data_IF_948863478318
#
_entry.id   IF_948863478318
#
_cell.length_a   1.000
_cell.length_b   1.000
_cell.length_c   1.000
_cell.angle_alpha   90.00
_cell.angle_beta   90.00
_cell.angle_gamma   90.00
#
_symmetry.space_group_name_H-M   'P 1'
#
loop_
_entity.id
_entity.type
_entity.pdbx_description
1 polymer ?
#
# COMPACT_ATOMS: atom_id res chain seq x y z
N UNK A 1 16.29 12.27 -17.16
CA UNK A 1 15.07 13.37 -16.48
C UNK A 1 14.66 12.71 -15.15
N UNK A 2 14.76 13.79 -14.14
CA UNK A 2 13.51 13.62 -13.04
C UNK A 2 12.19 13.89 -13.11
N UNK A 3 11.34 12.56 -13.29
CA UNK A 3 9.92 12.93 -13.83
C UNK A 3 9.33 13.85 -12.55
N UNK A 4 9.01 15.03 -13.14
CA UNK A 4 8.23 15.91 -11.91
C UNK A 4 7.03 15.60 -11.50
N UNK A 5 6.27 14.31 -10.80
CA UNK A 5 5.34 14.00 -10.01
C UNK A 5 4.83 14.75 -9.38
N UNK A 6 3.63 15.52 -9.62
CA UNK A 6 2.46 16.32 -8.64
C UNK A 6 1.28 15.35 -8.30
N UNK A 7 0.66 15.91 -6.74
CA UNK A 7 -0.35 15.66 -6.37
C UNK A 7 -1.43 16.59 -6.43
N UNK A 8 -2.49 16.00 -6.92
CA UNK A 8 -3.74 17.65 -6.95
C UNK A 8 -4.45 17.38 -5.88
N UNK A 9 -4.77 17.70 -5.07
CA UNK A 9 -5.94 18.04 -3.84
C UNK A 9 -6.66 18.41 -4.46
N UNK A 10 -8.11 18.07 -5.05
CA UNK A 10 -9.12 18.81 -4.89
C UNK A 10 -9.59 19.79 -4.04
N UNK A 11 -10.06 20.96 -3.76
CA UNK A 11 -10.54 21.96 -2.93
C UNK A 11 -11.92 21.60 -2.71
N UNK A 12 -12.04 22.19 -1.73
CA UNK A 12 -14.19 22.01 -1.28
C UNK A 12 -14.53 23.22 -1.48
N UNK A 13 -15.59 23.88 -1.97
CA UNK A 13 -16.61 24.94 -1.78
C UNK A 13 -15.46 26.10 -2.56
N UNK A 14 -15.11 27.09 -2.05
CA UNK A 14 -14.45 27.88 -2.27
C UNK A 14 -13.15 27.97 -2.34
N UNK A 15 -12.39 26.70 -2.49
CA UNK A 15 -10.86 26.65 -2.18
C UNK A 15 -10.42 26.20 -3.24
N UNK A 16 -9.42 26.81 -3.62
CA UNK A 16 -8.94 26.20 -4.99
C UNK A 16 -7.99 24.94 -4.85
N UNK A 17 -7.90 24.35 -6.01
CA UNK A 17 -7.48 23.08 -6.39
C UNK A 17 -5.82 22.78 -5.88
N UNK A 18 -5.12 22.74 -5.04
CA UNK A 18 -3.73 22.70 -4.70
C UNK A 18 -2.98 21.70 -5.33
N UNK A 19 -1.59 22.11 -6.13
CA UNK A 19 -0.41 21.00 -6.37
C UNK A 19 0.37 20.70 -5.61
N UNK A 20 0.25 19.56 -4.95
CA UNK A 20 1.56 19.13 -4.31
C UNK A 20 2.99 18.24 -5.00
N UNK A 21 4.55 18.76 -5.31
CA UNK A 21 5.24 18.27 -5.62
C UNK A 21 5.29 16.44 -4.37
N UNK A 22 6.33 15.70 -5.57
CA UNK A 22 7.19 14.82 -4.85
C UNK A 22 8.14 15.54 -3.70
N UNK A 23 8.74 16.29 -4.39
CA UNK A 23 9.80 17.43 -3.77
C UNK A 23 9.29 17.89 -2.56
N UNK A 24 8.00 18.58 -2.26
CA UNK A 24 7.23 19.32 -1.58
C UNK A 24 6.70 17.99 -0.12
N UNK A 25 6.97 16.94 -0.05
CA UNK A 25 6.65 15.97 1.03
C UNK A 25 7.88 16.34 2.02
N UNK A 26 7.98 15.75 3.06
CA UNK A 26 9.33 15.44 3.72
C UNK A 26 9.92 14.55 3.11
N UNK A 27 11.27 14.23 2.79
CA UNK A 27 12.48 13.99 2.03
C UNK A 27 12.35 12.46 1.73
N UNK A 28 11.60 12.07 3.38
CA UNK A 28 11.95 10.72 3.76
C UNK A 28 10.73 9.58 2.67
N UNK A 29 9.74 9.83 2.14
CA UNK A 29 9.02 9.11 1.26
C UNK A 29 8.41 9.51 -0.05
N UNK A 30 9.46 10.61 -0.52
CA UNK A 30 9.70 11.09 -1.72
C UNK A 30 9.47 9.97 -2.79
N UNK A 31 9.97 8.79 -2.65
CA UNK A 31 10.70 7.71 -3.71
C UNK A 31 9.29 6.73 -3.29
N UNK A 32 8.58 6.53 -2.26
CA UNK A 32 7.61 5.76 -1.71
C UNK A 32 6.18 5.81 -1.66
N UNK A 33 6.12 7.25 -1.99
CA UNK A 33 4.74 8.01 -2.18
C UNK A 33 3.76 7.15 -2.93
N UNK A 34 4.26 7.32 -4.40
CA UNK A 34 3.67 6.51 -5.30
C UNK A 34 2.77 4.79 -4.93
N UNK A 35 3.82 4.09 -4.30
CA UNK A 35 3.41 2.74 -3.58
C UNK A 35 2.10 3.02 -2.20
N UNK A 36 2.88 4.23 -1.61
CA UNK A 36 1.79 4.50 -0.51
C UNK A 36 0.16 4.88 -1.27
N UNK A 37 0.07 5.70 -2.08
CA UNK A 37 -1.08 6.64 -3.08
C UNK A 37 -1.78 5.26 -3.28
N UNK A 38 -1.24 4.17 -4.28
CA UNK A 38 -1.83 3.02 -4.96
C UNK A 38 -2.33 1.77 -4.06
N UNK A 39 -1.60 1.67 -3.03
CA UNK A 39 -1.88 0.62 -2.45
C UNK A 39 -2.37 0.73 -0.87
N UNK A 40 -2.31 1.88 -0.25
CA UNK A 40 -3.63 2.74 0.57
C UNK A 40 -5.18 2.77 0.11
N UNK A 41 -5.08 2.86 -1.12
CA UNK A 41 -6.69 3.11 -1.87
C UNK A 41 -5.79 4.56 -2.91
N UNK A 42 -6.35 4.36 -4.28
CA UNK A 42 -6.63 5.21 -4.84
C UNK A 42 -7.50 5.27 -5.76
N UNK A 43 -7.99 6.03 -6.78
CA UNK A 43 -9.42 5.96 -7.68
C UNK A 43 -9.93 4.30 -8.09
N UNK A 44 -9.07 3.44 -8.32
CA UNK A 44 -9.11 2.30 -8.70
C UNK A 44 -8.60 1.35 -8.02
N UNK A 45 -8.50 1.37 -6.30
CA UNK A 45 -7.53 0.30 -5.84
C UNK A 45 -8.81 0.86 -4.40
N UNK A 46 -8.92 -0.29 -3.88
CA UNK A 46 -9.75 -0.17 -2.77
C UNK A 46 -8.76 -0.19 -1.48
N UNK A 47 -9.74 0.71 -0.68
CA UNK A 47 -9.53 1.76 0.80
C UNK A 47 -8.94 0.19 1.53
N UNK A 48 -8.53 -0.03 2.55
CA UNK A 48 -8.36 -1.01 4.06
C UNK A 48 -8.54 0.18 4.67
N UNK A 49 -9.96 -0.57 5.34
CA UNK A 49 -10.58 0.05 6.23
C UNK A 49 -9.77 0.69 7.41
N UNK A 50 -10.10 1.87 8.06
CA UNK A 50 -8.73 2.01 9.39
C UNK A 50 -7.35 1.96 9.05
N UNK A 51 -7.07 2.25 7.73
CA UNK A 51 -5.56 2.02 7.84
C UNK A 51 -5.65 3.03 6.12
N UNK A 52 -5.14 4.35 7.30
CA UNK A 52 -5.15 5.33 5.60
C UNK A 52 -3.63 5.65 5.54
N UNK A 53 -2.95 6.84 4.70
CA UNK A 53 -2.16 6.99 4.00
C UNK A 53 -0.78 7.23 5.54
N UNK A 54 -1.32 8.36 6.75
CA UNK A 54 -0.50 8.21 7.67
C UNK A 54 -0.32 6.98 8.13
N UNK A 55 -1.08 6.32 8.33
CA UNK A 55 -0.46 4.63 9.07
C UNK A 55 0.02 4.37 8.36
N UNK A 56 0.56 4.20 7.14
CA UNK A 56 1.65 3.06 5.97
C UNK A 56 2.82 4.02 6.50
N UNK A 57 2.63 5.61 6.65
CA UNK A 57 4.22 6.28 6.39
C UNK A 57 4.78 5.11 7.80
N UNK A 58 3.67 5.82 9.04
CA UNK A 58 4.54 5.16 10.42
C UNK A 58 4.95 3.74 10.28
N UNK A 59 4.27 2.99 9.73
CA UNK A 59 4.90 1.28 9.49
C UNK A 59 5.87 1.68 8.87
N UNK A 60 6.12 2.24 7.59
CA UNK A 60 7.29 2.43 7.07
C UNK A 60 8.43 3.13 7.71
N UNK A 61 8.09 3.86 8.63
CA UNK A 61 9.02 4.78 9.58
C UNK A 61 9.67 3.82 10.75
N UNK A 62 9.01 2.84 11.22
CA UNK A 62 8.98 2.28 12.18
C UNK A 62 10.11 0.87 12.03
N UNK A 63 9.50 0.42 10.09
CA UNK A 63 9.92 -1.19 10.04
C UNK A 63 11.13 -0.70 8.55
N UNK A 64 12.19 0.21 8.71
CA UNK A 64 12.74 0.14 7.21
C UNK A 64 12.96 -0.99 6.17
N UNK A 65 13.18 -1.91 6.93
CA UNK A 65 13.53 -3.39 5.72
C UNK A 65 12.24 -3.47 5.34
N UNK A 66 11.22 -3.02 5.73
CA UNK A 66 9.68 -2.86 4.57
C UNK A 66 9.92 -2.02 3.23
N UNK A 67 10.80 -0.95 3.33
CA UNK A 67 10.91 -0.16 1.71
C UNK A 67 11.46 -1.09 1.07
N UNK A 68 12.32 -2.15 1.07
CA UNK A 68 13.13 -2.90 0.53
C UNK A 68 12.13 -3.98 0.19
N UNK A 69 10.94 -4.48 0.84
CA UNK A 69 10.14 -5.44 0.38
C UNK A 69 9.07 -4.56 -0.69
N UNK A 70 8.85 -3.33 -0.43
CA UNK A 70 7.71 -2.46 -1.32
C UNK A 70 8.85 -2.21 -2.79
N UNK A 71 10.34 -2.51 -2.50
CA UNK A 71 11.22 -1.94 -4.54
C UNK A 71 10.68 -2.93 -5.66
N UNK A 72 9.88 -3.80 -5.16
CA UNK A 72 9.17 -5.31 -6.10
C UNK A 72 8.21 -4.28 -7.02
N UNK A 73 7.77 -3.41 -6.05
CA UNK A 73 6.61 -2.65 -6.82
C UNK A 73 7.26 -1.80 -7.85
N UNK A 74 8.38 -1.30 -7.74
CA UNK A 74 9.08 -0.36 -8.78
C UNK A 74 9.59 -0.85 -9.78
N UNK A 75 9.72 -2.65 -9.88
CA UNK A 75 10.08 -2.90 -10.89
C UNK A 75 9.45 -3.31 -12.01
N UNK A 76 9.69 -2.89 -12.94
CA UNK A 76 8.90 -3.63 -14.55
C UNK A 76 8.52 -5.21 -14.50
N UNK A 77 10.09 -5.68 -14.09
CA UNK A 77 10.45 -7.15 -14.66
C UNK A 77 9.71 -7.95 -13.14
N UNK A 78 8.84 -6.90 -11.94
CA UNK A 78 8.57 -8.22 -11.26
C UNK A 78 7.32 -8.82 -11.56
N UNK A 79 7.96 -10.38 -10.89
CA UNK A 79 6.79 -11.55 -11.17
C UNK A 79 5.48 -11.16 -10.42
N UNK A 80 4.23 -11.80 -11.05
CA UNK A 80 3.08 -11.76 -10.46
C UNK A 80 3.17 -12.46 -8.82
N UNK A 81 3.95 -13.14 -8.30
CA UNK A 81 4.33 -13.88 -7.50
C UNK A 81 5.32 -13.10 -6.09
N UNK A 82 5.98 -12.36 -6.65
CA UNK A 82 6.89 -11.46 -6.17
C UNK A 82 6.19 -10.14 -5.69
N UNK A 83 5.12 -9.58 -6.16
CA UNK A 83 4.47 -8.60 -6.18
C UNK A 83 3.24 -9.16 -5.07
N UNK A 84 2.44 -10.02 -5.61
CA UNK A 84 1.63 -10.48 -4.46
C UNK A 84 2.53 -11.03 -2.56
N UNK A 85 3.60 -11.72 -2.81
CA UNK A 85 3.97 -11.99 -1.62
C UNK A 85 5.55 -10.55 -1.27
N UNK A 86 5.52 -9.84 -2.10
CA UNK A 86 5.98 -8.64 -1.10
C UNK A 86 4.58 -7.51 -0.37
N UNK A 87 3.19 -7.39 -1.35
CA UNK A 87 2.01 -7.14 -0.64
C UNK A 87 1.54 -8.04 0.57
N UNK A 88 1.38 -9.07 0.52
CA UNK A 88 1.02 -9.99 1.46
C UNK A 88 2.14 -9.54 3.07
N UNK A 89 3.64 -9.78 2.39
CA UNK A 89 4.22 -9.52 3.82
C UNK A 89 4.13 -8.08 4.17
N UNK A 90 3.85 -6.86 3.62
CA UNK A 90 3.34 -5.74 3.95
C UNK A 90 2.01 -5.51 4.89
N UNK A 91 1.00 -6.31 4.47
CA UNK A 91 -0.35 -6.57 4.89
C UNK A 91 -0.47 -7.03 6.22
N UNK A 92 0.72 -8.06 6.36
CA UNK A 92 1.04 -8.91 7.49
C UNK A 92 1.21 -8.10 8.51
N UNK A 93 2.48 -7.23 8.08
CA UNK A 93 2.80 -6.22 9.34
C UNK A 93 2.27 -4.96 9.50
N UNK A 94 1.25 -4.31 8.24
CA UNK A 94 0.09 -3.51 8.33
C UNK A 94 -0.80 -3.80 9.85
N UNK A 95 -1.29 -5.18 9.57
CA UNK A 95 -2.05 -5.66 10.63
C UNK A 95 -1.28 -6.19 12.09
N UNK A 96 -0.17 -5.92 12.26
CA UNK A 96 0.26 -6.20 13.47
C UNK A 96 0.65 -7.83 13.40
N UNK A 97 1.00 -8.23 12.39
CA UNK A 97 1.77 -10.00 12.24
C UNK A 97 3.17 -9.82 12.17
N UNK A 98 3.86 -10.46 12.73
CA UNK A 98 5.18 -10.70 12.15
C UNK A 98 5.76 -11.86 11.59
N UNK A 99 6.31 -11.73 10.69
CA UNK A 99 6.12 -12.62 9.55
C UNK A 99 7.78 -13.76 10.21
N UNK A 100 8.64 -13.18 10.87
CA UNK A 100 9.73 -13.47 11.28
C UNK A 100 9.24 -14.90 12.59
N UNK A 101 8.72 -14.90 12.96
CA UNK A 101 7.94 -15.71 14.12
C UNK A 101 7.25 -17.15 13.95
N UNK A 102 6.82 -17.36 13.02
CA UNK A 102 6.17 -18.82 12.14
C UNK A 102 6.24 -17.78 10.92
N UNK A 103 5.83 -19.29 10.03
CA UNK A 103 4.89 -18.99 8.84
C UNK A 103 3.62 -19.04 9.13
N UNK A 104 3.12 -17.60 9.21
CA UNK A 104 1.43 -16.94 9.65
C UNK A 104 1.67 -16.45 8.48
N UNK A 105 1.29 -16.87 7.28
CA UNK A 105 0.45 -16.47 6.13
C UNK A 105 -0.94 -15.30 6.30
N UNK A 106 -0.97 -14.68 5.30
CA UNK A 106 -2.38 -13.80 5.93
C UNK A 106 -3.38 -14.35 6.41
N UNK A 107 -4.21 -15.94 5.54
CA UNK A 107 -5.36 -16.35 6.15
C UNK A 107 -4.88 -16.56 7.77
N UNK A 108 -4.27 -16.98 8.32
CA UNK A 108 -3.64 -17.36 9.31
C UNK A 108 -3.90 -16.28 10.64
N UNK A 109 -3.35 -15.34 10.17
CA UNK A 109 -3.52 -13.44 10.26
C UNK A 109 -4.88 -12.97 11.07
N UNK A 110 -5.72 -13.06 9.28
CA UNK A 110 -7.16 -13.15 9.30
C UNK A 110 -7.73 -14.16 10.47
N UNK A 111 -7.17 -15.49 10.45
CA UNK A 111 -8.64 -16.15 11.06
C UNK A 111 -8.06 -15.77 12.87
N UNK A 112 -7.07 -15.97 13.50
CA UNK A 112 -6.61 -15.07 14.57
C UNK A 112 -6.93 -14.20 14.99
N UNK A 113 -7.09 -12.92 13.90
CA UNK A 113 -7.85 -11.39 14.48
C UNK A 113 -9.19 -11.55 14.46
N UNK A 114 -10.04 -12.12 13.49
CA UNK A 114 -11.28 -12.79 13.74
C UNK A 114 -11.47 -13.32 14.79
N UNK A 115 -11.20 -14.70 15.66
CA UNK A 115 -11.14 -15.56 17.02
C UNK A 115 -11.13 -14.13 17.86
N UNK A 116 -10.02 -13.32 17.66
CA UNK A 116 -9.81 -12.28 18.95
C UNK A 116 -11.01 -11.25 18.97
N UNK A 117 -11.87 -11.10 17.95
CA UNK A 117 -13.00 -10.17 17.74
C UNK A 117 -14.29 -10.76 17.91
N UNK A 118 -14.35 -11.87 17.75
CA UNK A 118 -15.34 -12.64 18.19
C UNK A 118 -15.57 -12.71 19.74
N UNK A 119 -14.79 -12.97 20.31
CA UNK A 119 -14.96 -12.75 22.29
C UNK A 119 -15.41 -11.38 22.70
N UNK A 120 -14.79 -10.51 21.64
CA UNK A 120 -15.42 -9.18 22.29
C UNK A 120 -16.78 -8.52 22.22
N UNK A 121 -17.50 -8.04 22.96
CA UNK A 121 -18.77 -7.74 23.25
C UNK A 121 -19.33 -6.51 22.23
N UNK A 122 -17.66 -6.16 21.67
CA UNK A 122 -18.61 -5.23 20.04
C UNK A 122 -17.07 -5.66 19.22
N UNK A 123 -17.11 -6.46 18.48
CA UNK A 123 -16.92 -6.65 17.04
C UNK A 123 -16.84 -6.00 15.96
N UNK A 124 -15.88 -5.37 15.66
CA UNK A 124 -15.60 -4.88 13.98
C UNK A 124 -14.70 -5.60 12.99
N UNK A 125 -15.64 -6.23 12.48
CA UNK A 125 -15.12 -7.01 11.75
C UNK A 125 -14.52 -6.48 10.12
N UNK A 126 -14.85 -5.28 10.36
CA UNK A 126 -14.81 -4.35 8.61
C UNK A 126 -12.85 -3.93 8.97
N UNK A 127 -12.38 -4.03 10.43
CA UNK A 127 -11.37 -4.22 10.91
C UNK A 127 -10.09 -5.50 9.97
N UNK A 128 -11.03 -6.52 10.21
CA UNK A 128 -9.96 -7.67 9.50
C UNK A 128 -8.87 -7.56 8.45
N UNK A 129 -7.91 -7.91 8.56
CA UNK A 129 -7.21 -8.08 7.17
C UNK A 129 -7.51 -9.22 5.85
N UNK A 130 -7.43 -8.15 5.12
CA UNK A 130 -8.20 -9.39 3.21
C UNK A 130 -7.55 -10.88 3.60
N UNK A 131 -8.55 -11.67 3.31
CA UNK A 131 -7.79 -13.07 2.76
C UNK A 131 -6.47 -12.59 1.77
N UNK A 132 -5.68 -13.83 1.72
CA UNK A 132 -4.55 -13.84 0.63
C UNK A 132 -4.50 -13.44 -0.77
N UNK A 133 -5.74 -14.08 -1.00
CA UNK A 133 -6.50 -13.85 -2.40
C UNK A 133 -6.54 -12.65 -2.78
N UNK A 134 -7.82 -11.51 -1.85
CA UNK A 134 -7.89 -10.41 -2.31
C UNK A 134 -6.89 -9.10 -1.72
N UNK A 135 -5.71 -9.49 -0.77
CA UNK A 135 -4.66 -9.16 -0.87
C UNK A 135 -3.65 -9.43 -2.07
N UNK A 136 -3.23 -10.31 -3.29
CA UNK A 136 -2.95 -10.68 -3.80
C UNK A 136 -2.95 -9.68 -5.15
N UNK A 137 -5.23 -9.20 -5.38
CA UNK A 137 -5.56 -8.51 -6.16
C UNK A 137 -5.33 -7.17 -5.95
N UNK A 138 -4.95 -6.71 -4.91
CA UNK A 138 -4.89 -5.49 -3.96
C UNK A 138 -3.50 -5.35 -4.40
N UNK A 139 -2.36 -6.11 -4.32
CA UNK A 139 -1.19 -5.60 -4.71
C UNK A 139 -1.00 -6.18 -6.15
N UNK A 140 -1.95 -6.62 -6.95
CA UNK A 140 -1.11 -6.74 -8.80
C UNK A 140 -2.33 -5.35 -9.13
N UNK A 141 -3.00 -4.89 -8.63
CA UNK A 141 -4.02 -3.95 -9.21
C UNK A 141 -2.97 -2.43 -9.02
N UNK A 142 -2.27 -2.20 -7.53
CA UNK A 142 -1.37 -1.47 -7.32
C UNK A 142 -0.43 -1.44 -7.78
N UNK A 143 0.36 -2.39 -8.13
CA UNK A 143 1.48 -1.98 -9.27
C UNK A 143 1.41 -1.93 -9.97
N UNK A 144 0.08 -2.60 -11.25
CA UNK A 144 -0.48 -2.25 -12.16
C UNK A 144 -0.60 -0.55 -12.23
N UNK A 145 -1.78 -0.12 -11.86
CA UNK A 145 -2.03 1.32 -11.38
C UNK A 145 -0.28 2.37 -11.36
N UNK A 146 0.93 1.56 -11.24
CA UNK A 146 1.74 2.48 -11.09
C UNK A 146 2.60 2.07 -12.14
N UNK A 147 2.65 1.27 -12.79
CA UNK A 147 3.35 0.82 -13.91
C UNK A 147 2.78 1.63 -15.55
N UNK A 148 1.44 1.61 -15.19
CA UNK A 148 0.32 2.05 -16.07
C UNK A 148 0.30 3.78 -16.07
N UNK A 149 1.21 4.37 -15.14
CA UNK A 149 1.60 6.35 -14.97
C UNK A 149 2.32 6.44 -16.32
N UNK A 150 1.67 7.39 -17.33
CA UNK A 150 1.90 7.99 -18.08
C UNK A 150 3.57 9.18 -17.73
N UNK A 151 4.75 8.13 -17.98
CA UNK A 151 5.74 8.82 -17.72
C UNK A 151 7.06 7.54 -17.75
N UNK A 152 6.56 6.15 -17.75
CA UNK A 152 7.27 5.30 -17.35
C UNK A 152 7.29 4.28 -19.25
N UNK A 153 6.05 4.49 -19.73
CA UNK A 153 6.64 4.20 -21.44
C UNK A 153 7.51 4.81 -22.01
N UNK A 154 9.32 4.79 -22.16
CA UNK A 154 9.67 4.67 -23.39
C UNK A 154 8.94 4.87 -24.53
N UNK A 155 9.11 6.53 -24.89
CA UNK A 155 8.33 6.45 -26.09
C UNK A 155 9.13 5.58 -27.27
N UNK A 156 9.28 4.41 -27.43
CA UNK A 156 9.53 3.84 -28.52
C UNK A 156 8.55 4.36 -29.88
N UNK A 157 9.40 5.29 -30.48
CA UNK A 157 8.98 6.07 -32.04
C UNK A 157 10.42 5.52 -32.75
#
# INVERSE_FOLDING_TARGET
MKENLYFRKCGKGRTPDVLYSTTSFKYKFSRIILFIHAFSGCDTTSVLFGHGKTKFCSLLEKNRHLEEKIQVFFNSEATIDQVAKAGETFLIHLYGGNPRTSACDLNHLHYRLFTQSATKARSTLARLPPTVDAARFQALRSYLQKQKRPGHEKNSL
#
